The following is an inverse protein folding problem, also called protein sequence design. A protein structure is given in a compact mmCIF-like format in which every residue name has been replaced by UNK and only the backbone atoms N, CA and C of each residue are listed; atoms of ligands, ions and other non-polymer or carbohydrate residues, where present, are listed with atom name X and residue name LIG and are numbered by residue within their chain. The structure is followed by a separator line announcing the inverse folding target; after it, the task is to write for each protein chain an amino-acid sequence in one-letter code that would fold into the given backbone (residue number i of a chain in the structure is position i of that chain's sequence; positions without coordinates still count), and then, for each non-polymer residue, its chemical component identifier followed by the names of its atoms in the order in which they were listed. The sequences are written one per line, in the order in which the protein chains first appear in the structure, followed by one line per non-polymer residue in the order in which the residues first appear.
data_IF_886251706270
#
_entry.id   IF_886251706270
#
_cell.length_a   1.000
_cell.length_b   1.000
_cell.length_c   1.000
_cell.angle_alpha   90.00
_cell.angle_beta   90.00
_cell.angle_gamma   90.00
#
_symmetry.space_group_name_H-M   'P 1'
#
loop_
_entity.id
_entity.type
_entity.pdbx_description
1 polymer ?
#
# COMPACT_ATOMS: atom_id res chain seq x y z
N UNK A 1 21.92 6.52 9.03
CA UNK A 1 21.14 5.72 9.28
C UNK A 1 19.98 5.56 9.32
N UNK A 2 19.21 6.95 9.25
CA UNK A 2 17.39 6.98 8.78
C UNK A 2 16.83 6.69 7.86
N UNK A 3 17.54 6.54 7.05
CA UNK A 3 17.01 5.67 5.63
C UNK A 3 16.74 4.68 5.63
N UNK A 4 17.66 3.95 6.41
CA UNK A 4 17.59 2.02 6.88
C UNK A 4 16.10 2.14 7.71
N UNK A 5 16.13 2.70 8.61
CA UNK A 5 14.80 2.72 9.70
C UNK A 5 13.22 2.66 9.04
N UNK A 6 13.34 3.86 7.59
CA UNK A 6 12.61 3.93 6.83
C UNK A 6 11.61 2.43 6.20
N UNK A 7 12.89 1.97 5.86
CA UNK A 7 12.97 0.25 4.60
C UNK A 7 12.45 -0.67 5.91
N UNK A 8 13.23 -0.97 6.62
CA UNK A 8 12.85 -1.61 8.19
C UNK A 8 10.87 -1.71 9.03
N UNK A 9 10.81 -0.14 8.58
CA UNK A 9 9.21 0.03 9.22
C UNK A 9 7.76 0.44 8.30
N UNK A 10 8.37 0.41 6.95
CA UNK A 10 7.29 0.39 6.31
C UNK A 10 6.74 -0.81 5.43
N UNK A 11 7.33 -1.55 5.65
CA UNK A 11 7.17 -2.97 4.96
C UNK A 11 6.37 -3.86 5.57
N UNK A 12 6.64 -4.15 6.93
CA UNK A 12 5.90 -4.63 7.71
C UNK A 12 4.27 -3.69 8.31
N UNK A 13 4.28 -2.23 8.25
CA UNK A 13 3.01 -1.91 8.25
C UNK A 13 2.31 -2.01 6.83
N UNK A 14 2.51 -1.99 5.91
CA UNK A 14 2.13 -2.28 4.85
C UNK A 14 1.30 -3.49 4.44
N UNK A 15 2.40 -4.39 4.71
CA UNK A 15 2.20 -5.87 4.61
C UNK A 15 1.02 -6.04 5.95
N UNK A 16 0.91 -5.52 6.79
CA UNK A 16 0.19 -5.86 8.14
C UNK A 16 -1.23 -5.47 8.20
N UNK A 17 -1.08 -4.05 7.23
CA UNK A 17 -2.39 -3.93 6.58
C UNK A 17 -3.10 -4.72 5.73
N UNK A 18 -2.46 -5.07 4.38
CA UNK A 18 -2.59 -5.82 3.38
C UNK A 18 -3.26 -7.36 3.69
N UNK A 19 -2.35 -8.10 4.68
CA UNK A 19 -2.78 -9.19 5.58
C UNK A 19 -4.32 -8.71 5.99
N UNK A 20 -4.41 -8.30 6.91
CA UNK A 20 -6.13 -7.82 7.88
C UNK A 20 -6.75 -7.89 6.50
N UNK A 21 -6.60 -6.79 5.77
CA UNK A 21 -7.62 -6.83 4.42
C UNK A 21 -8.14 -8.10 3.54
N UNK A 22 -7.39 -9.03 3.59
CA UNK A 22 -7.36 -10.65 3.00
C UNK A 22 -8.12 -11.25 3.33
N UNK A 23 -8.84 -10.82 4.92
CA UNK A 23 -9.81 -11.45 5.54
C UNK A 23 -11.23 -11.03 4.75
N UNK A 24 -11.99 -12.34 4.98
CA UNK A 24 -13.52 -12.30 3.53
C UNK A 24 -14.01 -11.54 4.25
N UNK A 25 -14.51 -10.32 3.88
CA UNK A 25 -15.72 -9.24 4.35
C UNK A 25 -17.06 -9.80 4.11
N UNK A 26 -17.77 -9.94 5.07
CA UNK A 26 -19.34 -10.24 5.35
C UNK A 26 -19.81 -9.18 4.81
N UNK A 27 -20.63 -9.26 3.69
CA UNK A 27 -21.52 -8.37 3.17
C UNK A 27 -23.28 -8.90 2.52
N UNK A 28 -23.95 -9.09 3.81
CA UNK A 28 -25.63 -9.09 3.54
C UNK A 28 -25.29 -10.52 3.35
N UNK A 29 -25.44 -11.39 2.47
CA UNK A 29 -25.11 -12.88 1.93
C UNK A 29 -23.97 -13.36 1.93
N UNK A 30 -23.26 -12.74 1.02
CA UNK A 30 -22.22 -13.03 0.78
C UNK A 30 -20.39 -12.89 1.48
N UNK A 31 -19.79 -13.38 1.51
CA UNK A 31 -17.85 -13.46 1.67
C UNK A 31 -17.82 -12.75 0.12
N UNK A 32 -16.92 -11.44 0.51
CA UNK A 32 -16.27 -10.41 -0.74
C UNK A 32 -14.90 -10.53 0.15
N UNK A 33 -14.30 -11.23 -1.29
CA UNK A 33 -12.81 -11.12 -0.98
C UNK A 33 -11.99 -9.76 -1.50
N UNK A 34 -11.65 -9.00 -0.83
CA UNK A 34 -10.92 -7.95 -1.16
C UNK A 34 -9.46 -8.23 -1.06
N UNK A 35 -8.47 -6.81 -1.97
CA UNK A 35 -7.25 -7.02 -1.60
C UNK A 35 -7.02 -5.47 -2.37
N UNK A 36 -5.79 -5.27 -1.29
CA UNK A 36 -5.19 -4.26 -1.49
C UNK A 36 -4.12 -3.48 -1.95
N UNK A 37 -3.93 -2.31 -2.74
CA UNK A 37 -2.44 -2.38 -3.18
C UNK A 37 -2.59 -1.11 -2.20
N UNK A 38 -1.14 -1.05 -2.21
CA UNK A 38 -0.78 0.48 -1.08
C UNK A 38 0.29 0.51 -1.73
N UNK A 39 0.20 1.99 -1.80
CA UNK A 39 1.47 3.37 -2.22
C UNK A 39 2.33 3.82 -1.05
N UNK A 40 3.54 4.24 -1.09
CA UNK A 40 4.14 5.02 0.73
C UNK A 40 4.83 6.13 -0.42
N UNK A 41 5.25 6.85 0.70
CA UNK A 41 6.06 8.05 -0.19
C UNK A 41 6.25 8.57 1.90
N UNK A 42 7.63 9.00 1.49
CA UNK A 42 8.49 9.46 2.05
C UNK A 42 9.11 10.82 2.23
N UNK A 43 8.78 11.85 3.66
CA UNK A 43 8.78 12.69 3.72
C UNK A 43 10.77 13.12 4.23
N UNK A 44 11.25 13.55 3.70
CA UNK A 44 11.29 14.40 2.65
C UNK A 44 11.56 14.27 1.17
N UNK A 45 12.05 12.96 1.17
CA UNK A 45 12.58 11.90 0.09
C UNK A 45 12.34 12.41 -1.47
N UNK A 46 10.63 12.12 -1.01
CA UNK A 46 9.85 12.04 -1.98
C UNK A 46 9.12 13.31 -2.22
N UNK A 47 8.86 14.27 -1.66
CA UNK A 47 8.30 15.53 -1.71
C UNK A 47 8.73 16.37 -0.40
N UNK A 48 8.72 17.48 -0.37
CA UNK A 48 8.47 18.75 1.22
C UNK A 48 7.16 18.68 0.64
N UNK A 49 6.00 18.71 0.44
CA UNK A 49 4.93 19.73 0.73
C UNK A 49 3.60 18.23 -0.17
N UNK A 50 2.25 19.02 -0.20
CA UNK A 50 0.89 18.12 -0.72
C UNK A 50 1.54 17.14 -1.93
N UNK A 51 2.82 17.08 -3.08
CA UNK A 51 3.21 16.19 -3.67
C UNK A 51 3.16 14.97 -3.19
N UNK A 52 3.89 15.15 -1.62
CA UNK A 52 4.20 14.07 -1.19
C UNK A 52 2.79 13.01 -1.16
N UNK A 53 1.48 13.04 -1.56
CA UNK A 53 0.26 12.40 -1.55
C UNK A 53 0.55 11.85 -3.17
N UNK A 54 0.60 12.71 -4.09
CA UNK A 54 0.90 12.44 -5.13
C UNK A 54 1.55 11.37 -5.56
N UNK A 55 2.85 11.38 -5.11
CA UNK A 55 4.02 10.32 -4.56
C UNK A 55 3.36 8.83 -4.35
N UNK A 56 2.81 9.12 -3.04
CA UNK A 56 1.96 7.36 -2.76
C UNK A 56 0.96 7.36 -3.95
N UNK A 57 -0.01 7.81 -4.37
CA UNK A 57 -1.07 7.42 -5.09
C UNK A 57 -0.37 7.08 -6.43
N UNK A 58 0.69 7.29 -6.99
CA UNK A 58 1.26 6.98 -8.23
C UNK A 58 1.70 5.70 -7.67
N UNK A 59 2.52 5.11 -6.88
CA UNK A 59 3.27 3.92 -6.34
C UNK A 59 2.01 3.11 -6.18
N UNK A 60 0.69 3.82 -5.44
CA UNK A 60 -0.45 2.76 -5.24
C UNK A 60 -0.61 2.26 -6.35
N UNK A 61 -0.99 3.05 -7.85
CA UNK A 61 -1.43 2.71 -9.04
C UNK A 61 -0.31 1.58 -9.79
N UNK A 62 0.84 2.04 -9.05
CA UNK A 62 2.06 1.14 -10.06
C UNK A 62 1.98 -0.29 -9.05
N UNK A 63 1.60 -0.55 -7.95
CA UNK A 63 1.60 -1.62 -7.28
C UNK A 63 0.33 -2.27 -8.00
N UNK A 64 -1.47 -1.42 -7.89
CA UNK A 64 -2.25 -2.21 -8.73
C UNK A 64 -1.94 -2.44 -9.84
N UNK A 65 -1.37 -1.84 -10.54
CA UNK A 65 -0.78 -2.89 -12.18
C UNK A 65 -0.40 -3.83 -12.02
N UNK A 66 0.91 -3.67 -11.06
CA UNK A 66 1.64 -5.20 -11.38
C UNK A 66 1.26 -6.18 -10.64
N UNK A 67 0.02 -6.25 -9.96
CA UNK A 67 -0.67 -7.23 -9.09
C UNK A 67 -1.69 -7.55 -10.56
N UNK A 68 -2.02 -6.83 -11.33
CA UNK A 68 -3.40 -7.36 -12.73
C UNK A 68 -2.50 -8.25 -13.07
N UNK A 69 -2.07 -9.32 -13.13
CA UNK A 69 -1.01 -10.64 -13.56
C UNK A 69 -1.64 -11.81 -13.10
N UNK A 70 -3.22 -12.08 -12.87
CA UNK A 70 -3.11 -13.40 -13.09
C UNK A 70 -3.55 -13.70 -14.90
N UNK A 71 -2.74 -14.71 -15.30
CA UNK A 71 -3.66 -15.55 -16.36
C UNK A 71 -3.84 -16.70 -15.31
#
# INVERSE_FOLDING_TARGET
MVFLAQLFFEKPIAARISDRLKSPLRFENDELAVQASIGMAHYPEDAASVELMDCADRRMYQAKRNRKSPG
#
